data_IF_117460543549
#
_entry.id   IF_117460543549
#
_cell.length_a   1.000
_cell.length_b   1.000
_cell.length_c   1.000
_cell.angle_alpha   90.00
_cell.angle_beta   90.00
_cell.angle_gamma   90.00
#
_symmetry.space_group_name_H-M   'P 1'
#
loop_
_entity.id
_entity.type
_entity.pdbx_description
1 polymer ?
#
# COMPACT_ATOMS: atom_id res chain seq x y z
N UNK A 1 13.87 5.15 -11.63
CA UNK A 1 14.81 4.99 -12.90
C UNK A 1 14.58 4.44 -13.90
N UNK A 2 14.86 3.23 -13.58
CA UNK A 2 14.75 1.78 -15.09
C UNK A 2 13.97 2.70 -16.10
N UNK A 3 12.56 2.67 -15.41
CA UNK A 3 11.14 2.58 -16.39
C UNK A 3 11.33 4.47 -16.94
N UNK A 4 11.78 5.29 -16.81
CA UNK A 4 11.59 6.36 -17.11
C UNK A 4 13.19 6.24 -18.33
N UNK A 5 14.50 5.53 -17.62
CA UNK A 5 15.74 6.01 -18.50
C UNK A 5 15.23 5.21 -19.84
N UNK A 6 14.64 3.52 -19.78
CA UNK A 6 14.28 3.12 -20.80
C UNK A 6 13.36 3.11 -21.47
N UNK A 7 12.69 4.29 -21.00
CA UNK A 7 11.06 4.39 -21.70
C UNK A 7 10.23 3.38 -22.00
N UNK A 8 10.53 2.71 -20.42
CA UNK A 8 9.19 1.75 -20.51
C UNK A 8 7.83 1.90 -19.79
N UNK A 9 6.91 1.89 -20.40
CA UNK A 9 5.64 2.38 -19.77
C UNK A 9 4.74 0.28 -19.56
N UNK A 10 4.97 0.37 -18.57
CA UNK A 10 4.45 -0.68 -17.53
C UNK A 10 3.52 -0.56 -16.43
N UNK A 11 2.44 -0.80 -16.76
CA UNK A 11 1.50 -0.43 -15.26
C UNK A 11 2.27 -1.25 -14.43
N UNK A 12 1.71 -0.23 -12.89
CA UNK A 12 2.40 -0.69 -11.58
C UNK A 12 1.13 -0.49 -11.06
N UNK A 13 1.63 -1.14 -9.52
CA UNK A 13 0.82 -0.84 -8.01
C UNK A 13 2.08 -0.46 -7.43
N UNK A 14 2.13 0.80 -6.82
CA UNK A 14 2.95 1.67 -5.76
C UNK A 14 2.24 0.67 -4.52
N UNK A 15 3.87 0.25 -4.45
CA UNK A 15 3.65 -0.38 -2.81
C UNK A 15 5.41 -0.26 -2.51
N UNK A 16 5.25 0.81 -1.01
CA UNK A 16 6.17 0.80 -0.37
C UNK A 16 6.16 0.31 1.02
N UNK A 17 5.26 -0.80 1.70
CA UNK A 17 5.06 -1.12 2.75
C UNK A 17 4.80 -0.13 3.95
N UNK A 18 5.01 0.27 4.80
CA UNK A 18 4.55 0.87 5.53
C UNK A 18 5.13 2.39 5.56
N UNK A 19 5.50 2.78 4.25
CA UNK A 19 5.70 4.34 3.72
C UNK A 19 4.83 4.76 3.07
N UNK A 20 3.63 3.82 2.51
CA UNK A 20 2.13 4.23 1.84
C UNK A 20 1.44 4.99 2.73
N UNK A 21 1.65 6.25 3.57
CA UNK A 21 0.28 6.58 4.39
C UNK A 21 -0.03 8.00 4.18
N UNK A 22 0.06 8.43 2.70
CA UNK A 22 -0.85 9.72 2.64
C UNK A 22 -1.13 9.51 0.90
N UNK A 23 -2.25 10.44 0.47
CA UNK A 23 -2.81 10.83 -0.14
C UNK A 23 -1.61 11.70 -1.39
N UNK A 24 -1.09 12.38 -0.60
CA UNK A 24 -0.04 13.20 -1.43
C UNK A 24 1.02 12.06 -2.20
N UNK A 25 1.85 11.50 -0.97
CA UNK A 25 2.53 10.54 -1.69
C UNK A 25 2.03 9.53 -3.06
N UNK A 26 0.93 9.14 -3.03
CA UNK A 26 0.00 7.65 -3.60
C UNK A 26 0.14 8.79 -5.21
N UNK A 27 -0.51 10.25 -4.97
CA UNK A 27 -0.33 11.11 -5.91
C UNK A 27 1.15 11.82 -6.80
N UNK A 28 1.85 10.97 -5.85
CA UNK A 28 3.64 11.48 -6.60
C UNK A 28 3.88 10.12 -7.53
N UNK A 29 3.16 8.98 -6.94
CA UNK A 29 3.87 8.33 -7.81
C UNK A 29 2.58 7.81 -9.19
N UNK A 30 1.42 7.74 -8.94
CA UNK A 30 0.10 8.22 -10.07
C UNK A 30 0.69 9.12 -11.34
N UNK A 31 1.52 10.60 -11.06
CA UNK A 31 2.11 11.39 -11.85
C UNK A 31 3.56 10.91 -12.29
N UNK A 32 3.52 9.60 -12.07
CA UNK A 32 4.52 8.54 -12.41
C UNK A 32 4.35 7.18 -13.50
N UNK A 33 3.39 7.15 -13.43
CA UNK A 33 2.80 5.84 -13.93
C UNK A 33 1.89 5.29 -13.07
N UNK A 34 1.71 4.94 -12.32
CA UNK A 34 1.13 3.96 -11.56
C UNK A 34 -0.19 4.07 -11.22
N UNK A 35 -0.74 2.74 -11.58
CA UNK A 35 -2.65 2.62 -11.33
C UNK A 35 -2.80 2.38 -10.46
N UNK A 36 -2.05 2.11 -9.37
CA UNK A 36 -2.82 2.16 -8.20
C UNK A 36 -1.58 2.28 -6.54
N UNK A 37 -1.69 1.88 -5.58
CA UNK A 37 -1.36 1.63 -4.74
C UNK A 37 -1.51 0.68 -3.60
N UNK A 38 -0.52 0.15 -3.06
CA UNK A 38 -0.46 -0.58 -1.55
C UNK A 38 -0.53 0.26 -0.40
N UNK A 39 -1.70 0.21 0.18
CA UNK A 39 -1.61 1.44 1.48
C UNK A 39 -0.79 0.66 2.56
N UNK A 40 -0.13 0.78 3.37
CA UNK A 40 0.44 0.98 4.23
C UNK A 40 -0.60 0.24 6.07
N UNK A 41 -0.65 -0.86 6.79
CA UNK A 41 -1.24 -1.67 7.15
C UNK A 41 -1.76 -1.10 8.72
N UNK A 42 -0.94 -0.27 8.87
CA UNK A 42 -1.05 0.58 9.98
C UNK A 42 -1.77 2.13 9.90
N UNK A 43 -2.87 2.74 8.79
CA UNK A 43 -3.16 3.43 8.57
C UNK A 43 -4.35 3.37 9.26
N UNK A 44 -4.94 4.33 10.18
CA UNK A 44 -6.27 3.94 11.09
C UNK A 44 -7.39 3.85 9.99
N UNK A 45 -8.42 3.13 10.18
CA UNK A 45 -9.42 3.39 8.87
C UNK A 45 -10.43 5.15 9.09
N UNK A 46 -10.59 5.84 9.67
CA UNK A 46 -10.95 7.13 9.84
C UNK A 46 -9.42 8.00 8.79
N UNK A 47 -8.82 7.35 8.67
CA UNK A 47 -7.47 8.74 8.32
C UNK A 47 -7.54 7.69 6.63
N UNK A 48 -8.03 6.52 6.43
CA UNK A 48 -8.78 5.93 4.63
C UNK A 48 -9.52 6.70 4.40
N UNK A 49 -10.77 6.87 5.25
CA UNK A 49 -12.03 7.35 4.49
C UNK A 49 -11.04 8.99 4.34
N UNK A 50 -10.89 9.51 4.84
CA UNK A 50 -10.21 10.47 5.09
C UNK A 50 -9.55 11.06 3.60
N UNK A 51 -8.57 10.04 3.50
CA UNK A 51 -7.56 10.03 2.19
C UNK A 51 -8.22 9.61 0.96
N UNK A 52 -9.13 8.99 0.77
CA UNK A 52 -10.23 8.15 -0.48
C UNK A 52 -10.40 9.80 -1.35
N UNK A 53 -11.11 10.81 -0.46
CA UNK A 53 -11.32 11.72 -1.51
C UNK A 53 -10.42 12.60 -2.25
N UNK A 54 -9.26 12.28 -1.52
CA UNK A 54 -7.62 13.14 -2.80
C UNK A 54 -7.14 12.22 -3.64
N UNK A 55 -7.09 10.89 -3.06
CA UNK A 55 -6.72 9.88 -3.98
C UNK A 55 -6.80 9.97 -5.91
N UNK A 56 -5.85 10.13 -6.91
CA UNK A 56 -5.53 10.19 -7.99
C UNK A 56 -6.10 8.94 -8.44
N UNK A 57 -5.65 8.07 -7.48
CA UNK A 57 -5.29 6.48 -8.42
C UNK A 57 -6.43 5.48 -6.80
N UNK A 58 -7.22 4.30 -7.63
CA UNK A 58 -7.51 3.62 -6.48
C UNK A 58 -6.19 3.39 -5.59
N UNK A 59 -6.78 2.74 -3.97
CA UNK A 59 -5.73 2.44 -2.99
C UNK A 59 -5.72 1.03 -2.85
N UNK A 60 -5.44 -0.09 -2.77
CA UNK A 60 -5.85 -1.23 -1.75
C UNK A 60 -4.97 -1.26 -0.61
N UNK A 61 -6.00 -1.80 0.34
CA UNK A 61 -5.22 -2.53 2.13
C UNK A 61 -5.54 -4.17 2.27
N UNK A 62 -4.77 -4.51 2.37
CA UNK A 62 -4.80 -6.10 3.08
C UNK A 62 -5.22 -5.94 4.34
N UNK A 63 -6.73 -6.31 4.78
CA UNK A 63 -7.14 -6.92 6.06
C UNK A 63 -6.92 -7.96 6.72
N UNK A 64 -6.02 -9.20 6.23
CA UNK A 64 -6.43 -10.63 6.40
C UNK A 64 -5.15 -11.09 5.55
N UNK A 65 -4.40 -12.10 6.51
CA UNK A 65 -3.01 -12.58 6.08
C UNK A 65 -2.06 -12.46 6.72
N UNK A 66 -0.71 -13.43 6.17
CA UNK A 66 0.77 -13.66 7.08
C UNK A 66 0.81 -12.11 7.18
N UNK A 67 1.14 -11.46 6.60
CA UNK A 67 1.85 -9.76 6.67
C UNK A 67 0.85 -9.29 8.16
N UNK A 68 -0.26 -9.17 8.27
CA UNK A 68 -1.58 -8.31 8.75
C UNK A 68 -0.47 -9.47 10.54
N UNK A 69 -0.57 -10.84 10.27
CA UNK A 69 -0.15 -11.37 11.50
C UNK A 69 1.45 -11.42 11.82
N UNK A 70 1.84 -11.06 10.90
CA UNK A 70 3.22 -10.48 11.69
C UNK A 70 3.67 -9.15 12.32
N UNK A 71 2.67 -8.21 11.84
CA UNK A 71 2.37 -6.68 12.33
C UNK A 71 1.73 -6.87 13.45
N UNK A 72 0.66 -7.65 14.03
CA UNK A 72 0.31 -8.38 14.87
C UNK A 72 0.68 -8.55 16.24
N UNK A 73 2.25 -8.72 16.28
CA UNK A 73 3.13 -9.19 17.58
C UNK A 73 2.45 -10.16 17.93
N UNK A 74 1.35 -10.99 17.47
CA UNK A 74 0.93 -12.28 18.08
C UNK A 74 2.08 -13.53 18.25
N UNK A 75 2.31 -14.05 19.31
CA UNK A 75 2.93 -15.36 19.01
C UNK A 75 2.07 -16.23 17.55
N UNK A 76 3.45 -16.11 16.83
CA UNK A 76 2.90 -17.11 14.95
C UNK A 76 2.39 -18.33 15.55
N UNK A 77 3.47 -19.12 16.58
CA UNK A 77 3.71 -20.56 16.98
C UNK A 77 2.44 -21.02 17.60
N UNK A 78 1.90 -20.74 18.83
CA UNK A 78 0.71 -21.09 19.19
C UNK A 78 -0.80 -20.87 18.63
N UNK A 79 -0.89 -20.09 17.23
CA UNK A 79 -1.84 -20.80 16.97
C UNK A 79 -2.16 -21.32 14.98
N UNK A 80 -1.15 -22.36 15.29
CA UNK A 80 -1.48 -22.80 14.42
C UNK A 80 -0.58 -24.81 15.30
N UNK A 81 -0.84 -24.93 15.99
CA UNK A 81 -0.58 -26.57 16.49
C UNK A 81 -1.97 -27.20 16.85
N UNK A 82 -2.75 -26.51 16.41
CA UNK A 82 -4.22 -27.76 16.94
C UNK A 82 -5.05 -28.08 15.69
#
# INVERSE_FOLDING_TARGET
>A
FIMQRDGLEIPYVYDGETLVTSSRQINFWSKRGAIGAVLAREVPFEEMVAMEENLAVPAEILVYGATCIHQSKRPLIQNYYN
#
